data_IF_562642201777
#
_entry.id   IF_562642201777
#
_cell.length_a   1.000
_cell.length_b   1.000
_cell.length_c   1.000
_cell.angle_alpha   90.00
_cell.angle_beta   90.00
_cell.angle_gamma   90.00
#
_symmetry.space_group_name_H-M   'P 1'
#
loop_
_entity.id
_entity.type
_entity.pdbx_description
1 polymer ?
#
# COMPACT_ATOMS: atom_id res chain seq x y z
N UNK A 1 1.66 -6.35 20.62
CA UNK A 1 2.77 -5.97 19.48
C UNK A 1 2.05 -4.54 19.52
N UNK A 2 2.94 -3.63 19.54
CA UNK A 2 2.82 -2.42 18.91
C UNK A 2 2.58 -2.01 17.55
N UNK A 3 0.82 -1.91 17.72
CA UNK A 3 0.11 -1.36 16.05
C UNK A 3 1.75 -0.61 15.59
N UNK A 4 1.84 -0.93 14.15
CA UNK A 4 2.52 0.64 13.38
C UNK A 4 1.49 1.08 13.00
N UNK A 5 2.01 2.64 13.07
CA UNK A 5 1.15 3.78 12.99
C UNK A 5 0.53 3.88 11.57
N UNK A 6 -0.47 4.09 11.81
CA UNK A 6 -1.61 3.98 11.14
C UNK A 6 -1.40 5.02 9.77
N UNK A 7 -0.73 4.58 8.30
CA UNK A 7 -0.82 5.51 7.37
C UNK A 7 -1.68 6.14 6.22
N UNK A 8 -1.21 7.38 5.75
CA UNK A 8 -2.23 8.28 4.72
C UNK A 8 -2.29 6.75 3.93
N UNK A 9 -1.63 6.05 3.31
CA UNK A 9 -2.36 4.90 2.35
C UNK A 9 -3.02 4.25 2.88
N UNK A 10 -3.40 3.33 4.26
CA UNK A 10 -3.94 2.85 5.02
C UNK A 10 -5.05 3.18 5.07
N UNK A 11 -5.58 4.33 5.58
CA UNK A 11 -6.85 5.28 5.84
C UNK A 11 -7.58 5.40 4.61
N UNK A 12 -6.59 5.70 3.29
CA UNK A 12 -6.91 5.88 1.83
C UNK A 12 -7.93 4.58 1.51
N UNK A 13 -6.87 3.46 1.75
CA UNK A 13 -7.27 2.44 1.03
C UNK A 13 -8.73 1.85 1.87
N UNK A 14 -8.94 2.24 3.36
CA UNK A 14 -9.52 1.89 3.93
C UNK A 14 -10.86 2.85 3.66
N UNK A 15 -10.96 4.01 3.43
CA UNK A 15 -12.52 4.28 2.80
C UNK A 15 -12.55 4.16 1.66
N UNK A 16 -11.60 3.81 1.01
CA UNK A 16 -12.03 3.09 -0.74
C UNK A 16 -13.01 1.93 -0.75
N UNK A 17 -12.42 1.04 0.11
CA UNK A 17 -12.98 -0.35 0.23
C UNK A 17 -14.27 -0.06 0.87
N UNK A 18 -14.38 0.76 1.88
CA UNK A 18 -16.00 1.30 2.55
C UNK A 18 -16.96 1.87 1.20
N UNK A 19 -16.38 2.33 0.59
CA UNK A 19 -17.19 3.13 -0.40
C UNK A 19 -17.12 2.33 -1.70
N UNK A 20 -16.43 1.17 -1.79
CA UNK A 20 -16.71 0.09 -2.95
C UNK A 20 -18.24 -0.42 -2.67
N UNK A 21 -17.81 -1.31 -1.41
CA UNK A 21 -18.94 -2.12 -0.58
C UNK A 21 -19.96 -1.71 -0.12
N UNK A 22 -19.76 -0.21 -0.02
CA UNK A 22 -21.29 0.34 -0.26
C UNK A 22 -22.10 0.63 -1.20
N UNK A 23 -21.11 1.25 -2.31
CA UNK A 23 -22.21 1.31 -3.52
C UNK A 23 -22.20 -0.65 -4.28
N UNK A 24 -22.18 -1.70 -3.59
CA UNK A 24 -22.16 -3.20 -4.15
C UNK A 24 -23.70 -3.29 -3.03
N UNK A 25 -23.90 -2.70 -1.79
CA UNK A 25 -24.88 -2.43 -1.28
C UNK A 25 -26.50 -1.79 -1.62
N UNK A 26 -25.67 -0.73 -3.01
CA UNK A 26 -26.90 0.35 -3.12
C UNK A 26 -27.34 1.08 -2.97
N UNK A 27 -25.94 1.88 -1.83
CA UNK A 27 -25.91 2.91 -0.92
C UNK A 27 -25.84 3.98 -2.35
N UNK A 28 -26.80 5.30 -1.57
CA UNK A 28 -26.73 6.62 -1.86
C UNK A 28 -24.97 6.75 -2.67
N UNK A 29 -25.16 7.21 -3.79
CA UNK A 29 -24.05 7.87 -4.61
C UNK A 29 -23.52 8.93 -3.62
N UNK A 30 -23.92 9.74 -3.23
CA UNK A 30 -23.73 11.34 -2.52
C UNK A 30 -22.31 10.26 -1.35
N UNK A 31 -22.76 9.54 -0.72
CA UNK A 31 -22.11 9.08 0.41
C UNK A 31 -21.09 8.40 -0.04
N UNK A 32 -21.14 7.64 -1.01
CA UNK A 32 -20.06 6.55 -1.84
C UNK A 32 -18.90 7.37 -2.58
N UNK A 33 -19.50 8.75 -2.94
CA UNK A 33 -18.52 9.71 -4.02
C UNK A 33 -17.70 10.68 -2.76
N UNK A 34 -18.16 10.82 -1.32
CA UNK A 34 -17.55 11.77 -0.35
C UNK A 34 -16.57 10.57 0.32
N UNK A 35 -17.01 9.78 0.67
CA UNK A 35 -15.86 8.58 0.82
C UNK A 35 -14.51 8.29 -0.33
N UNK A 36 -14.93 8.15 -1.55
CA UNK A 36 -14.34 8.29 -2.85
C UNK A 36 -12.82 9.70 -2.72
N UNK A 37 -13.81 10.96 -2.26
CA UNK A 37 -12.92 11.93 -2.15
C UNK A 37 -12.05 11.99 -1.08
N UNK A 38 -13.00 11.73 0.54
CA UNK A 38 -11.96 11.77 1.49
C UNK A 38 -10.57 11.05 0.97
N UNK A 39 -10.93 9.91 0.32
CA UNK A 39 -9.82 8.70 0.34
C UNK A 39 -8.35 9.49 -0.36
N UNK A 40 -9.05 10.31 -1.70
CA UNK A 40 -8.25 10.52 -2.45
C UNK A 40 -7.50 11.72 -2.09
N UNK A 41 -8.13 12.61 -1.23
CA UNK A 41 -7.28 13.70 -0.10
C UNK A 41 -6.52 13.84 0.90
N UNK A 42 -6.59 12.20 1.39
CA UNK A 42 -6.10 11.62 2.60
C UNK A 42 -4.63 10.90 2.05
N UNK A 43 -4.77 10.57 0.87
CA UNK A 43 -3.83 10.05 -0.09
C UNK A 43 -2.98 11.05 -0.42
N UNK A 44 -3.54 12.10 -0.99
CA UNK A 44 -2.70 13.36 -1.25
C UNK A 44 -1.78 14.11 -0.04
N UNK A 45 -2.31 13.88 1.33
CA UNK A 45 -1.94 14.91 2.39
C UNK A 45 -0.09 14.71 2.57
N UNK A 46 0.13 15.77 2.50
CA UNK A 46 2.06 15.95 2.66
C UNK A 46 1.93 15.51 4.20
N UNK A 47 1.23 16.09 4.75
CA UNK A 47 1.58 15.42 6.80
C UNK A 47 0.86 14.24 6.88
N UNK A 48 0.81 13.64 8.42
CA UNK A 48 0.19 12.09 8.54
C UNK A 48 -0.90 12.64 8.74
N UNK A 49 -2.08 12.05 8.17
CA UNK A 49 -3.42 11.56 8.67
C UNK A 49 -3.41 11.45 10.19
N UNK A 50 -2.64 10.45 10.80
CA UNK A 50 -2.89 10.40 12.51
C UNK A 50 -2.55 11.42 13.00
N UNK A 51 -1.67 12.25 12.78
CA UNK A 51 -1.16 13.67 13.21
C UNK A 51 -2.29 14.60 13.29
N UNK A 52 -3.25 14.52 11.66
CA UNK A 52 -4.17 15.55 11.78
C UNK A 52 -5.39 15.16 12.83
N UNK A 53 -5.56 13.58 13.16
CA UNK A 53 -6.18 13.37 13.97
C UNK A 53 -5.83 13.64 15.22
N UNK A 54 -4.72 13.54 15.89
CA UNK A 54 -4.49 13.80 17.17
C UNK A 54 -4.50 15.18 17.74
N UNK A 55 -4.07 15.87 16.22
CA UNK A 55 -4.59 17.48 16.60
C UNK A 55 -5.96 18.18 16.43
N UNK A 56 -6.79 17.11 15.79
CA UNK A 56 -8.44 17.50 15.44
C UNK A 56 -8.38 18.52 14.64
N UNK A 57 -7.78 18.35 13.68
CA UNK A 57 -7.79 19.31 12.08
C UNK A 57 -8.28 18.58 10.95
N UNK A 58 -8.31 17.23 11.22
CA UNK A 58 -9.32 15.97 10.02
C UNK A 58 -10.12 17.20 9.15
N UNK A 59 -11.15 17.54 10.03
CA UNK A 59 -12.39 19.02 9.27
C UNK A 59 -11.80 19.70 8.21
N UNK A 60 -10.65 20.35 8.57
CA UNK A 60 -9.79 21.08 7.73
C UNK A 60 -9.89 20.65 6.49
N UNK A 61 -9.31 19.59 6.34
CA UNK A 61 -9.13 19.16 5.07
C UNK A 61 -10.16 18.53 4.12
N UNK A 62 -10.56 19.33 2.72
CA UNK A 62 -11.68 19.25 2.30
C UNK A 62 -11.82 17.67 1.72
N UNK A 63 -13.61 17.70 1.77
CA UNK A 63 -14.14 16.70 1.75
C UNK A 63 -14.57 15.60 2.69
N UNK A 64 -13.79 15.76 3.85
CA UNK A 64 -14.05 15.03 5.41
C UNK A 64 -15.14 16.13 5.96
N UNK A 65 -16.27 15.15 6.30
CA UNK A 65 -17.10 15.71 6.90
C UNK A 65 -17.28 14.63 8.20
N UNK A 66 -18.13 15.52 9.49
CA UNK A 66 -18.13 14.50 10.64
C UNK A 66 -17.72 13.07 10.38
N UNK A 67 -18.51 12.91 9.67
CA UNK A 67 -18.73 10.88 10.19
C UNK A 67 -17.57 10.29 8.64
N UNK A 68 -16.69 10.92 8.49
CA UNK A 68 -15.39 10.67 7.79
C UNK A 68 -14.73 11.07 8.71
N UNK A 69 -14.10 11.82 9.79
CA UNK A 69 -13.57 12.45 10.57
C UNK A 69 -13.80 11.33 11.46
N UNK A 70 -14.85 10.79 12.18
CA UNK A 70 -14.83 9.48 13.33
C UNK A 70 -14.11 8.33 13.01
N UNK A 71 -14.67 7.81 11.64
CA UNK A 71 -14.06 6.90 10.90
C UNK A 71 -12.20 6.79 10.75
N UNK A 72 -11.75 8.10 10.19
CA UNK A 72 -10.53 8.04 10.20
C UNK A 72 -9.91 7.70 11.87
N UNK A 73 -10.36 8.92 12.98
CA UNK A 73 -9.89 8.84 14.11
C UNK A 73 -9.73 7.08 14.97
N UNK A 74 -11.15 6.66 14.59
CA UNK A 74 -11.30 5.05 15.22
C UNK A 74 -10.55 4.38 14.63
N UNK A 75 -9.77 4.51 13.01
CA UNK A 75 -8.69 3.54 12.61
C UNK A 75 -7.71 4.12 12.90
N UNK A 76 -7.03 5.42 13.05
CA UNK A 76 -5.73 5.96 13.82
C UNK A 76 -5.75 5.53 15.20
N UNK A 77 -6.79 5.49 16.07
CA UNK A 77 -6.77 4.71 17.54
C UNK A 77 -6.77 3.51 17.63
N UNK A 78 -7.52 2.44 16.93
CA UNK A 78 -7.41 0.50 16.96
C UNK A 78 -7.24 0.12 16.24
N UNK A 79 -6.64 0.83 14.73
CA UNK A 79 -6.19 0.00 13.63
C UNK A 79 -7.57 -0.44 12.40
N UNK A 80 -8.83 0.09 13.05
CA UNK A 80 -9.95 -0.40 12.23
C UNK A 80 -10.65 0.68 11.97
N UNK A 81 -11.25 0.50 10.69
CA UNK A 81 -12.54 1.23 10.62
C UNK A 81 -13.98 0.75 10.88
N UNK A 82 -14.47 0.89 11.73
CA UNK A 82 -15.93 0.22 12.07
C UNK A 82 -17.02 0.28 10.70
N UNK A 83 -17.15 1.20 9.75
CA UNK A 83 -17.97 0.99 8.84
C UNK A 83 -16.98 0.15 7.77
N UNK A 84 -15.85 -0.07 7.87
CA UNK A 84 -15.48 -1.27 7.15
C UNK A 84 -16.04 -2.96 7.47
N UNK A 85 -15.73 -2.70 8.68
CA UNK A 85 -15.83 -4.00 9.20
C UNK A 85 -16.85 -4.37 9.40
N UNK A 86 -17.92 -3.77 9.77
CA UNK A 86 -19.50 -3.84 9.58
C UNK A 86 -20.12 -4.44 8.13
N UNK A 87 -19.41 -3.90 6.90
CA UNK A 87 -19.82 -4.21 5.67
C UNK A 87 -19.13 -5.40 5.39
N UNK A 88 -17.50 -5.82 6.14
CA UNK A 88 -17.04 -7.22 5.47
C UNK A 88 -17.08 -8.19 6.11
N UNK A 89 -18.55 -8.07 7.09
CA UNK A 89 -19.30 -8.67 7.79
C UNK A 89 -20.81 -9.66 6.80
N UNK A 90 -21.08 -8.58 6.11
CA UNK A 90 -21.88 -8.82 4.77
C UNK A 90 -21.64 -9.32 3.69
N UNK A 91 -20.41 -8.80 3.19
CA UNK A 91 -20.05 -8.59 1.95
C UNK A 91 -18.62 -9.85 1.88
N UNK A 92 -18.39 -10.70 0.89
CA UNK A 92 -17.31 -11.02 1.02
C UNK A 92 -16.32 -10.29 0.04
N UNK A 93 -15.00 -10.32 0.64
CA UNK A 93 -14.02 -9.05 0.60
C UNK A 93 -13.35 -8.99 -1.11
N UNK A 94 -13.44 -10.27 -1.55
CA UNK A 94 -13.05 -10.35 -2.62
C UNK A 94 -14.01 -9.90 -3.70
N UNK A 95 -15.19 -9.66 -3.67
CA UNK A 95 -15.65 -8.83 -4.39
C UNK A 95 -14.71 -7.02 -4.51
N UNK A 96 -14.29 -6.37 -4.39
CA UNK A 96 -13.73 -5.65 -3.77
C UNK A 96 -12.86 -5.66 -5.01
N UNK A 97 -11.67 -6.95 -5.47
CA UNK A 97 -11.48 -6.93 -6.97
C UNK A 97 -12.25 -7.26 -7.74
N UNK A 98 -13.50 -7.66 -8.07
CA UNK A 98 -14.21 -7.70 -8.63
C UNK A 98 -14.83 -6.38 -9.03
N UNK A 99 -15.67 -5.77 -8.07
CA UNK A 99 -15.80 -4.31 -8.54
C UNK A 99 -14.80 -3.63 -8.82
N UNK A 100 -13.14 -3.83 -9.13
CA UNK A 100 -12.30 -2.84 -9.58
C UNK A 100 -12.42 -2.98 -10.76
N UNK A 101 -12.62 -4.63 -11.40
CA UNK A 101 -12.62 -4.77 -12.70
C UNK A 101 -13.37 -4.09 -13.89
N UNK A 102 -11.99 -3.37 -14.86
CA UNK A 102 -12.62 -2.30 -15.74
C UNK A 102 -13.76 -2.92 -16.54
N UNK A 103 -15.22 -2.45 -16.61
CA UNK A 103 -16.51 -2.52 -17.35
C UNK A 103 -17.48 -3.56 -16.13
N UNK A 104 -16.87 -4.01 -15.29
CA UNK A 104 -17.46 -4.80 -14.20
C UNK A 104 -18.57 -3.63 -13.02
N UNK A 105 -17.79 -2.44 -12.31
CA UNK A 105 -18.29 -1.99 -11.24
C UNK A 105 -19.07 -1.98 -10.33
N UNK A 106 -20.29 -1.76 -9.62
CA UNK A 106 -20.82 -2.05 -8.64
C UNK A 106 -21.82 -2.57 -8.73
N UNK A 107 -23.02 -2.39 -9.62
CA UNK A 107 -23.91 -2.84 -10.11
C UNK A 107 -23.90 -4.47 -10.80
N UNK A 108 -22.84 -4.51 -11.76
CA UNK A 108 -22.44 -5.86 -12.30
C UNK A 108 -21.93 -6.56 -11.66
N UNK A 109 -20.89 -6.67 -10.18
CA UNK A 109 -20.44 -6.96 -9.51
C UNK A 109 -21.41 -7.42 -8.59
N UNK A 110 -22.52 -7.14 -7.87
CA UNK A 110 -23.90 -7.68 -7.52
C UNK A 110 -24.71 -8.45 -7.96
N UNK A 111 -24.66 -7.93 -9.23
CA UNK A 111 -25.43 -9.11 -10.16
C UNK A 111 -24.69 -10.55 -10.21
N UNK A 112 -23.07 -10.17 -10.59
CA UNK A 112 -22.86 -11.53 -10.42
C UNK A 112 -22.66 -12.39 -9.22
N UNK A 113 -22.50 -11.63 -8.58
CA UNK A 113 -23.00 -12.30 -6.80
C UNK A 113 -24.17 -12.92 -7.00
N UNK A 114 -25.61 -12.16 -6.79
CA UNK A 114 -26.23 -13.02 -6.69
C UNK A 114 -26.73 -12.99 -7.46
N UNK A 115 -26.50 -14.04 -9.07
CA UNK A 115 -26.76 -14.51 -9.70
C UNK A 115 -25.72 -16.00 -10.02
N UNK A 116 -24.44 -15.71 -9.77
CA UNK A 116 -23.60 -16.58 -10.36
C UNK A 116 -22.63 -17.47 -9.32
N UNK A 117 -23.26 -16.66 -7.92
CA UNK A 117 -22.02 -17.02 -6.67
C UNK A 117 -20.98 -16.67 -6.42
N UNK A 118 -20.40 -15.54 -7.49
CA UNK A 118 -18.89 -15.19 -7.95
C UNK A 118 -18.33 -13.96 -6.80
N UNK A 119 -17.95 -14.57 -5.84
CA UNK A 119 -17.24 -13.78 -4.57
C UNK A 119 -16.28 -13.32 -4.92
N UNK A 120 -14.77 -13.67 -5.80
CA UNK A 120 -13.21 -13.55 -6.20
C UNK A 120 -13.53 -13.02 -7.56
N UNK A 121 -12.72 -12.26 -7.90
CA UNK A 121 -11.32 -12.85 -9.10
C UNK A 121 -11.36 -13.93 -9.67
N UNK A 122 -10.95 -14.79 -9.38
CA UNK A 122 -10.44 -16.32 -9.70
C UNK A 122 -12.35 -17.06 -9.68
N UNK A 123 -13.15 -16.98 -8.96
CA UNK A 123 -14.16 -17.11 -9.18
C UNK A 123 -15.42 -16.31 -10.85
N UNK A 124 -14.52 -15.27 -11.14
CA UNK A 124 -14.91 -14.69 -11.87
C UNK A 124 -14.34 -15.49 -13.43
N UNK A 125 -13.34 -15.53 -13.27
CA UNK A 125 -12.26 -15.78 -14.26
C UNK A 125 -12.64 -17.06 -14.36
N UNK A 126 -13.32 -18.35 -13.24
CA UNK A 126 -13.89 -19.84 -14.32
C UNK A 126 -14.84 -19.27 -14.40
N UNK A 127 -16.00 -18.61 -13.81
CA UNK A 127 -16.95 -18.18 -14.65
C UNK A 127 -16.89 -18.13 -16.29
N UNK A 128 -15.90 -17.04 -16.57
CA UNK A 128 -15.97 -16.59 -18.03
C UNK A 128 -15.17 -17.48 -18.57
N UNK A 129 -14.27 -18.10 -18.09
CA UNK A 129 -13.74 -19.62 -18.90
C UNK A 129 -15.13 -20.71 -19.18
N UNK A 130 -16.16 -20.93 -18.50
CA UNK A 130 -17.13 -21.36 -18.69
C UNK A 130 -18.04 -20.86 -19.45
N UNK A 131 -18.16 -19.64 -19.43
CA UNK A 131 -19.37 -19.09 -20.47
C UNK A 131 -20.06 -18.67 -20.10
N UNK A 132 -20.67 -18.97 -18.10
CA UNK A 132 -21.59 -18.43 -17.45
C UNK A 132 -22.35 -17.33 -17.73
N UNK A 133 -21.36 -16.45 -17.71
CA UNK A 133 -21.96 -15.04 -17.52
C UNK A 133 -22.60 -14.87 -19.15
N UNK A 134 -22.74 -15.29 -20.08
CA UNK A 134 -23.67 -15.49 -21.35
C UNK A 134 -24.89 -15.49 -20.47
N UNK A 135 -25.57 -16.04 -19.34
CA UNK A 135 -26.64 -16.38 -19.24
C UNK A 135 -27.63 -15.09 -18.41
N UNK A 136 -26.55 -13.99 -18.29
CA UNK A 136 -27.32 -12.54 -17.54
C UNK A 136 -27.20 -11.94 -18.68
N UNK A 137 -28.47 -10.92 -18.71
CA UNK A 137 -28.92 -9.96 -19.32
C UNK A 137 -27.20 -9.01 -19.67
N UNK A 138 -26.96 -8.54 -20.38
CA UNK A 138 -25.86 -7.84 -20.60
C UNK A 138 -24.70 -8.26 -20.49
N UNK A 139 -24.38 -9.35 -20.36
CA UNK A 139 -22.75 -10.18 -20.47
C UNK A 139 -22.97 -11.07 -22.03
N UNK A 140 -22.38 -10.48 -22.93
CA UNK A 140 -22.33 -11.19 -24.17
C UNK A 140 -20.95 -11.81 -24.41
N UNK A 141 -20.77 -12.67 -25.40
CA UNK A 141 -19.60 -13.01 -25.61
C UNK A 141 -17.98 -12.08 -25.58
N UNK A 142 -18.47 -11.09 -26.33
CA UNK A 142 -17.84 -10.01 -26.58
C UNK A 142 -17.14 -9.06 -24.85
N UNK A 143 -18.21 -9.21 -23.97
CA UNK A 143 -18.53 -8.97 -22.57
C UNK A 143 -17.19 -10.10 -22.18
N UNK A 144 -17.34 -10.75 -22.31
CA UNK A 144 -16.35 -12.17 -21.07
C UNK A 144 -14.83 -11.84 -22.00
N UNK A 145 -14.57 -12.10 -23.24
CA UNK A 145 -13.11 -11.33 -23.35
C UNK A 145 -13.44 -10.41 -23.09
N UNK A 146 -13.49 -9.50 -23.49
CA UNK A 146 -13.51 -7.87 -22.50
C UNK A 146 -13.06 -8.10 -21.07
N UNK A 147 -13.48 -8.48 -20.33
CA UNK A 147 -13.39 -9.07 -18.99
C UNK A 147 -12.04 -9.59 -18.72
N UNK A 148 -11.74 -10.79 -19.19
CA UNK A 148 -10.91 -11.55 -19.60
C UNK A 148 -9.92 -11.20 -19.31
N UNK A 149 -9.23 -10.12 -20.43
CA UNK A 149 -8.33 -9.06 -21.20
C UNK A 149 -8.20 -8.15 -19.97
N UNK A 150 -9.42 -7.49 -19.05
CA UNK A 150 -8.72 -7.14 -18.16
C UNK A 150 -8.55 -7.86 -16.15
N UNK A 151 -9.02 -8.96 -16.63
CA UNK A 151 -8.08 -9.52 -15.47
C UNK A 151 -7.10 -10.00 -15.77
N UNK A 152 -6.61 -10.71 -17.01
CA UNK A 152 -5.23 -10.54 -16.94
C UNK A 152 -4.33 -9.36 -17.05
N UNK A 153 -4.73 -7.93 -17.18
CA UNK A 153 -4.11 -7.12 -16.87
C UNK A 153 -3.73 -6.86 -15.63
N UNK A 154 -4.70 -6.99 -14.36
CA UNK A 154 -4.74 -6.73 -13.18
C UNK A 154 -3.70 -7.91 -12.58
N UNK A 155 -3.67 -8.77 -13.48
CA UNK A 155 -2.85 -9.75 -12.64
C UNK A 155 -1.27 -9.87 -13.34
N UNK A 156 -1.26 -8.87 -14.85
CA UNK A 156 0.20 -8.63 -15.53
C UNK A 156 0.84 -7.52 -14.77
N UNK A 157 -0.57 -6.55 -13.89
CA UNK A 157 -0.14 -5.65 -12.83
C UNK A 157 1.43 -5.58 -12.14
N UNK A 158 2.16 -5.14 -12.55
CA UNK A 158 3.70 -5.03 -10.81
C UNK A 158 2.96 -4.71 -10.21
N UNK A 159 3.33 -4.75 -8.54
CA UNK A 159 3.09 -4.46 -7.68
C UNK A 159 3.66 -2.53 -7.79
N UNK A 160 2.56 -2.02 -6.90
CA UNK A 160 2.47 -0.17 -7.15
C UNK A 160 3.59 0.12 -6.63
N UNK A 161 4.72 1.03 -7.28
CA UNK A 161 6.14 1.55 -7.53
C UNK A 161 5.64 3.20 -6.94
N UNK A 162 6.81 3.27 -6.37
CA UNK A 162 6.47 4.76 -5.85
C UNK A 162 7.13 5.64 -6.07
N UNK A 163 7.34 6.58 -6.62
CA UNK A 163 8.04 7.82 -7.28
C UNK A 163 8.97 8.00 -7.00
N UNK A 164 9.99 8.30 -7.44
CA UNK A 164 11.68 8.52 -6.99
C UNK A 164 11.77 9.83 -6.17
N UNK A 165 11.23 10.70 -6.76
CA UNK A 165 10.81 11.71 -6.08
C UNK A 165 10.47 11.60 -4.87
N UNK A 166 9.70 10.67 -4.09
CA UNK A 166 9.12 10.45 -3.01
C UNK A 166 9.85 9.95 -1.90
N UNK A 167 10.37 8.60 -2.47
CA UNK A 167 11.20 8.12 -1.79
C UNK A 167 12.79 8.61 -1.59
N UNK A 168 13.34 8.97 -2.54
CA UNK A 168 14.50 9.14 -2.75
C UNK A 168 15.71 10.02 -1.30
N UNK A 169 14.42 11.64 -1.16
CA UNK A 169 14.97 12.15 -0.12
C UNK A 169 14.51 11.71 1.06
N UNK A 170 13.67 10.63 1.38
CA UNK A 170 13.59 10.15 3.05
C UNK A 170 14.69 9.06 2.92
N UNK A 171 14.90 8.03 2.16
CA UNK A 171 16.28 7.09 1.77
C UNK A 171 17.30 8.03 2.31
N UNK A 172 17.78 8.75 1.56
CA UNK A 172 18.98 10.07 1.60
C UNK A 172 19.26 10.33 2.95
N UNK A 173 17.63 10.85 3.70
CA UNK A 173 18.08 11.39 5.08
C UNK A 173 18.28 9.97 6.20
N UNK A 174 18.03 8.99 5.44
CA UNK A 174 18.11 7.83 6.35
C UNK A 174 19.94 7.83 6.05
N UNK A 175 20.43 7.16 5.14
CA UNK A 175 21.87 7.46 4.78
C UNK A 175 22.62 8.47 5.38
N UNK A 176 21.98 9.46 5.70
CA UNK A 176 23.03 10.54 6.23
C UNK A 176 22.65 10.90 7.57
N UNK A 177 21.96 9.94 8.05
CA UNK A 177 22.15 9.97 9.86
C UNK A 177 22.84 8.51 10.09
N UNK A 178 22.69 7.26 9.12
CA UNK A 178 23.47 6.38 9.06
C UNK A 178 25.23 6.39 9.42
N UNK A 179 25.60 7.72 8.42
CA UNK A 179 27.23 8.35 8.15
C UNK A 179 27.29 9.26 9.51
N UNK A 180 26.19 10.23 10.30
CA UNK A 180 26.91 10.71 10.87
C UNK A 180 26.65 9.96 12.59
N UNK A 181 25.25 9.02 12.89
CA UNK A 181 25.33 8.32 14.30
C UNK A 181 26.49 7.20 14.25
N UNK A 182 26.56 6.55 13.35
CA UNK A 182 26.72 5.04 12.85
C UNK A 182 28.54 5.22 13.23
N UNK A 183 28.94 5.81 14.01
CA UNK A 183 30.24 5.62 14.48
C UNK A 183 31.18 4.52 13.46
N UNK A 184 32.04 3.79 14.40
CA UNK A 184 32.74 3.09 13.84
C UNK A 184 32.23 1.75 13.29
N UNK A 185 30.82 1.69 13.92
CA UNK A 185 29.73 0.23 13.09
C UNK A 185 29.47 0.53 11.74
N UNK A 186 29.72 2.19 11.08
CA UNK A 186 29.42 2.11 9.82
C UNK A 186 30.48 2.53 8.67
N UNK A 187 31.28 1.68 7.93
CA UNK A 187 32.05 1.81 7.48
C UNK A 187 31.91 3.06 6.27
N UNK A 188 30.94 2.52 5.20
CA UNK A 188 30.46 2.71 4.26
C UNK A 188 28.56 3.09 4.18
N UNK A 189 27.95 3.77 3.24
CA UNK A 189 26.47 3.36 2.79
C UNK A 189 26.84 3.61 1.45
N UNK A 190 25.89 3.35 0.62
CA UNK A 190 25.58 3.30 -0.77
C UNK A 190 23.84 3.47 -0.76
N UNK A 191 23.34 3.87 -2.00
CA UNK A 191 22.34 3.74 -2.72
C UNK A 191 22.65 2.57 -3.30
N UNK A 192 21.92 1.70 -3.64
CA UNK A 192 21.62 0.50 -4.80
C UNK A 192 20.25 0.38 -5.32
N UNK A 193 20.12 -0.39 -6.29
CA UNK A 193 18.77 -0.81 -7.08
C UNK A 193 18.50 0.33 -7.40
N UNK A 194 16.69 0.31 -7.72
CA UNK A 194 16.19 1.46 -8.28
C UNK A 194 16.58 2.94 -7.90
N UNK A 195 17.31 3.07 -6.67
CA UNK A 195 17.24 4.06 -6.34
C UNK A 195 19.03 4.66 -7.39
N UNK A 196 19.87 3.80 -7.61
CA UNK A 196 21.16 3.79 -8.26
C UNK A 196 20.94 4.24 -9.78
N UNK A 197 19.88 3.01 -9.96
CA UNK A 197 19.90 3.62 -11.32
C UNK A 197 18.98 4.77 -12.20
N UNK A 198 18.35 5.26 -11.22
CA UNK A 198 17.93 6.30 -11.16
C UNK A 198 16.58 6.32 -11.50
N UNK A 199 15.90 5.04 -11.51
CA UNK A 199 14.26 4.99 -11.99
C UNK A 199 13.30 5.64 -11.52
N UNK A 200 12.68 6.14 -12.41
CA UNK A 200 11.34 7.27 -12.57
C UNK A 200 10.47 6.40 -10.97
N UNK A 201 10.29 5.29 -10.85
CA UNK A 201 9.77 4.31 -9.95
C UNK A 201 10.29 3.25 -9.16
N UNK A 202 10.33 3.31 -7.80
CA UNK A 202 11.11 2.73 -6.89
C UNK A 202 10.54 0.96 -6.38
N UNK A 203 10.73 0.11 -6.30
CA UNK A 203 9.55 -1.01 -5.91
C UNK A 203 10.28 -1.06 -4.71
N UNK A 204 11.70 -1.72 -4.75
CA UNK A 204 11.74 -1.67 -3.46
C UNK A 204 12.82 -1.14 -2.60
N UNK A 205 13.13 0.21 -2.55
CA UNK A 205 14.15 0.95 -1.83
C UNK A 205 15.06 0.29 -1.33
N UNK A 206 16.50 0.66 -1.43
CA UNK A 206 17.23 -0.39 -0.83
C UNK A 206 18.80 0.43 -0.88
N UNK A 207 19.15 0.22 0.48
CA UNK A 207 20.83 0.48 0.71
C UNK A 207 21.62 -0.53 1.06
N UNK A 208 23.37 -0.46 0.59
CA UNK A 208 24.11 -0.98 1.46
C UNK A 208 25.13 -0.34 2.23
N UNK A 209 25.44 -1.17 3.41
CA UNK A 209 25.98 -0.65 4.52
C UNK A 209 27.31 -1.37 4.69
N UNK A 210 28.51 -1.07 4.68
CA UNK A 210 29.68 -1.56 4.98
C UNK A 210 29.96 -1.63 6.74
N UNK A 211 29.23 -2.87 7.28
CA UNK A 211 29.68 -2.82 8.76
C UNK A 211 29.98 -4.38 8.84
N UNK A 212 30.90 -4.83 10.18
CA UNK A 212 30.85 -6.09 11.25
C UNK A 212 29.79 -5.90 12.38
N UNK A 213 29.37 -5.33 12.29
CA UNK A 213 28.47 -5.00 13.50
C UNK A 213 26.99 -4.61 13.34
N UNK A 214 26.59 -5.63 12.48
CA UNK A 214 24.97 -5.58 12.37
C UNK A 214 23.81 -5.37 13.05
N UNK A 215 24.26 -5.07 14.55
CA UNK A 215 23.24 -5.28 15.94
C UNK A 215 23.43 -3.89 15.67
N UNK A 216 24.59 -3.13 16.19
CA UNK A 216 24.90 -1.78 16.19
C UNK A 216 24.02 -0.99 15.33
N UNK A 217 24.52 -1.35 13.82
CA UNK A 217 23.55 -0.39 13.10
C UNK A 217 22.26 -0.74 12.95
N UNK A 218 21.39 -1.65 13.60
CA UNK A 218 20.08 -1.37 13.99
C UNK A 218 19.75 -0.40 14.83
N UNK A 219 20.59 -0.95 15.91
CA UNK A 219 20.73 0.40 16.95
C UNK A 219 20.27 1.65 16.41
N UNK A 220 20.98 2.30 15.61
CA UNK A 220 21.49 3.48 14.61
C UNK A 220 20.06 3.37 14.17
N UNK A 221 19.57 2.67 13.19
CA UNK A 221 18.49 3.01 12.74
C UNK A 221 17.11 3.16 13.45
N UNK A 222 17.46 2.35 14.36
CA UNK A 222 16.03 2.90 15.24
C UNK A 222 15.99 3.83 15.86
N UNK A 223 17.33 5.12 16.17
CA UNK A 223 17.42 5.92 16.86
C UNK A 223 16.86 7.12 15.65
N UNK A 224 17.05 7.27 14.22
CA UNK A 224 16.65 7.76 13.28
C UNK A 224 14.96 8.34 13.58
N UNK A 225 14.84 9.60 13.22
CA UNK A 225 13.57 9.90 13.01
C UNK A 225 12.38 9.85 12.11
N UNK A 226 13.54 9.31 11.07
CA UNK A 226 12.42 8.97 9.95
C UNK A 226 11.85 7.14 9.82
N UNK A 227 11.97 6.17 10.88
CA UNK A 227 12.12 4.75 11.37
C UNK A 227 11.11 4.64 12.14
N UNK A 228 10.03 4.00 11.66
CA UNK A 228 9.02 3.84 12.58
C UNK A 228 9.46 2.03 12.98
N UNK A 229 10.11 1.33 12.93
CA UNK A 229 10.63 0.05 12.92
C UNK A 229 11.58 -0.60 12.19
N UNK A 230 12.38 -1.13 12.86
CA UNK A 230 13.51 -1.84 12.69
C UNK A 230 12.93 -3.27 12.22
N UNK A 231 13.13 -4.11 11.47
CA UNK A 231 12.74 -5.59 11.70
C UNK A 231 13.73 -6.36 11.73
N UNK A 232 13.93 -7.64 12.37
CA UNK A 232 14.98 -8.82 12.11
C UNK A 232 15.80 -8.63 11.32
N UNK A 233 17.28 -8.84 11.30
CA UNK A 233 18.10 -8.94 10.83
C UNK A 233 18.81 -10.52 10.67
N UNK A 234 18.38 -10.78 8.90
CA UNK A 234 17.90 -12.01 8.19
C UNK A 234 18.82 -12.14 6.58
N UNK A 235 19.86 -13.25 6.76
CA UNK A 235 20.80 -13.10 5.74
C UNK A 235 21.58 -11.44 5.77
N UNK A 236 21.95 -11.41 6.48
CA UNK A 236 22.37 -10.18 6.12
C UNK A 236 21.55 -8.76 5.79
N UNK A 237 20.67 -8.86 5.37
CA UNK A 237 19.67 -7.69 5.44
C UNK A 237 18.02 -7.62 6.58
N UNK A 238 17.97 -6.61 6.65
CA UNK A 238 17.31 -5.92 7.58
C UNK A 238 16.50 -5.15 6.76
N UNK A 239 14.99 -5.37 6.92
CA UNK A 239 14.20 -4.80 6.07
C UNK A 239 13.87 -3.48 7.85
N UNK A 240 13.19 -1.98 7.38
CA UNK A 240 13.04 -1.30 7.94
C UNK A 240 11.89 -0.06 7.21
N UNK A 241 11.14 0.05 8.58
CA UNK A 241 9.56 0.93 8.03
C UNK A 241 10.15 2.04 8.30
N UNK A 242 9.54 2.75 7.31
CA UNK A 242 9.48 4.31 7.09
C UNK A 242 8.27 5.46 8.01
N UNK A 243 8.01 5.98 8.90
CA UNK A 243 7.33 7.05 9.00
C UNK A 243 6.30 7.53 7.53
N UNK A 244 7.40 7.26 6.44
CA UNK A 244 6.56 7.93 4.88
C UNK A 244 5.97 6.32 4.13
N UNK A 245 5.65 5.39 5.15
CA UNK A 245 5.04 5.07 4.66
C UNK A 245 5.44 3.27 3.23
N UNK A 246 6.29 3.22 3.60
CA UNK A 246 6.84 2.33 2.87
C UNK A 246 8.21 1.80 3.38
N UNK A 247 8.45 0.66 3.39
CA UNK A 247 10.15 -0.40 3.74
C UNK A 247 10.93 -0.06 2.81
N UNK A 248 12.34 0.35 3.78
CA UNK A 248 13.44 0.09 3.04
C UNK A 248 14.40 -0.92 3.41
N UNK A 249 15.00 -1.65 2.56
CA UNK A 249 15.87 -2.77 2.23
C UNK A 249 17.51 -2.13 2.86
N UNK A 250 17.68 -2.38 4.16
CA UNK A 250 19.37 -2.46 4.60
C UNK A 250 20.25 -3.63 4.51
N UNK A 251 20.94 -3.74 3.58
CA UNK A 251 21.60 -4.87 3.16
C UNK A 251 23.02 -3.96 3.81
N UNK A 252 23.55 -5.13 4.62
CA UNK A 252 25.00 -4.75 5.25
C UNK A 252 25.81 -6.06 4.96
N UNK A 253 27.35 -5.91 4.66
CA UNK A 253 27.72 -6.37 4.20
C UNK A 253 29.32 -6.17 5.34
N UNK A 254 30.39 -6.85 4.93
CA UNK A 254 31.92 -6.70 5.28
C UNK A 254 32.25 -6.18 3.83
N UNK A 255 33.76 -5.40 4.22
CA UNK A 255 34.73 -5.03 3.21
C UNK A 255 34.86 -5.79 2.00
N UNK A 256 34.50 -7.00 1.83
CA UNK A 256 35.55 -8.30 1.32
C UNK A 256 34.37 -8.61 -0.16
N UNK A 257 32.99 -7.99 0.33
CA UNK A 257 31.91 -8.40 -0.35
C UNK A 257 31.24 -7.29 -0.88
N UNK A 258 31.95 -5.98 -0.48
CA UNK A 258 31.58 -4.80 -1.16
C UNK A 258 31.18 -4.61 -2.61
N UNK A 259 32.45 -4.74 -3.29
CA UNK A 259 32.07 -4.25 -4.76
C UNK A 259 31.34 -5.50 -4.89
N UNK A 260 30.97 -6.36 -5.46
CA UNK A 260 30.63 -7.43 -5.29
C UNK A 260 29.45 -7.35 -5.16
N UNK A 261 28.35 -6.91 -4.13
CA UNK A 261 27.17 -6.60 -4.04
C UNK A 261 26.89 -5.70 -4.34
N UNK A 262 27.43 -4.20 -4.54
CA UNK A 262 27.50 -3.06 -5.47
C UNK A 262 27.18 -3.46 -7.02
N UNK A 263 27.63 -4.92 -7.57
CA UNK A 263 27.41 -5.18 -8.71
C UNK A 263 26.17 -6.05 -9.22
N UNK A 264 25.54 -6.34 -8.06
CA UNK A 264 24.64 -7.33 -7.79
C UNK A 264 23.31 -6.82 -7.53
N UNK A 265 23.64 -5.75 -6.93
CA UNK A 265 22.44 -5.15 -6.60
C UNK A 265 22.06 -3.56 -7.66
N UNK A 266 23.07 -3.60 -8.60
CA UNK A 266 22.52 -2.36 -9.40
C UNK A 266 22.50 -2.93 -11.14
N UNK A 267 22.07 -4.26 -11.24
CA UNK A 267 21.99 -4.61 -12.34
C UNK A 267 20.23 -5.42 -12.71
#
# INVERSE_FOLDING_TARGET
>A
MPNSPVTNRDVAEALRNTADLMALQGANAFRVNALKRAADQVQDLEIGVADAAHNGSLRDIKGIGKSIEAEIEAMVDTGRMPALDALAEQIPMGLLEVVRVTGVGPRKARLLWEKLDIKSLSNLESAIQGGKLRELKGFTARTEASLATAIRQIRERPPPEDPIGFVLPVVESVVEGLITEGGPAVAKVSLVGDLREWRATVRDPMILVETRHPDAVGKVLSGLSQVATVGNIETGMCPVVLHAGFELSVVMTDAGRWDRLMTILSS
#
